data_IF_210131037478
#
_entry.id   IF_210131037478
#
_cell.length_a   1.000
_cell.length_b   1.000
_cell.length_c   1.000
_cell.angle_alpha   90.00
_cell.angle_beta   90.00
_cell.angle_gamma   90.00
#
_symmetry.space_group_name_H-M   'P 1'
#
loop_
_entity.id
_entity.type
_entity.pdbx_description
1 polymer ?
#
# COMPACT_ATOMS: atom_id res chain seq x y z
N UNK A 1 -2.88 -12.62 1.16
CA UNK A 1 -1.85 -12.23 0.30
C UNK A 1 -0.64 -12.13 0.95
N UNK A 2 0.26 -12.38 -0.12
CA UNK A 2 1.77 -12.07 0.45
C UNK A 2 2.35 -11.06 -0.70
N UNK A 3 1.89 -10.75 -1.43
CA UNK A 3 2.33 -10.03 -2.41
C UNK A 3 1.10 -9.03 -3.04
N UNK A 4 0.80 -7.94 -3.38
CA UNK A 4 -0.16 -7.00 -3.97
C UNK A 4 0.00 -6.06 -5.04
N UNK A 5 0.21 -6.78 -6.37
CA UNK A 5 0.68 -5.33 -7.68
C UNK A 5 -0.71 -5.19 -8.02
N UNK A 6 -0.51 -4.08 -7.74
CA UNK A 6 -1.68 -2.60 -7.82
C UNK A 6 -1.36 -1.16 -8.85
N UNK A 7 -2.42 -0.93 -9.05
CA UNK A 7 -2.16 0.22 -10.07
C UNK A 7 -1.90 1.76 -8.96
N UNK A 8 -1.09 2.99 -8.88
CA UNK A 8 -0.96 3.93 -7.92
C UNK A 8 -2.33 4.39 -7.58
N UNK A 9 -2.96 4.39 -8.66
CA UNK A 9 -4.68 5.04 -7.76
C UNK A 9 -5.20 4.43 -6.54
N UNK A 10 -4.91 2.73 -6.72
CA UNK A 10 -5.25 2.21 -5.92
C UNK A 10 -4.50 2.34 -4.55
N UNK A 11 -2.76 2.40 -4.61
CA UNK A 11 -1.88 2.78 -3.56
C UNK A 11 -2.60 3.79 -2.62
N UNK A 12 -2.84 4.54 -3.31
CA UNK A 12 -2.99 6.23 -3.23
C UNK A 12 -4.44 6.08 -2.00
N UNK A 13 -5.19 5.21 -2.80
CA UNK A 13 -6.82 5.24 -2.35
C UNK A 13 -6.37 3.98 -0.72
N UNK A 14 -6.02 3.24 -0.94
CA UNK A 14 -5.34 2.53 0.36
C UNK A 14 -4.84 2.98 1.35
N UNK A 15 -3.41 3.85 1.06
CA UNK A 15 -2.97 4.59 2.16
C UNK A 15 -3.57 6.21 2.73
N UNK A 16 -4.50 6.35 1.99
CA UNK A 16 -5.82 7.35 2.64
C UNK A 16 -6.96 6.99 3.26
N UNK A 17 -6.90 5.42 3.01
CA UNK A 17 -8.33 4.90 3.60
C UNK A 17 -7.82 5.23 5.43
N UNK A 18 -8.75 5.55 6.46
CA UNK A 18 -8.92 5.53 7.52
C UNK A 18 -9.24 4.62 8.40
N UNK A 19 -9.49 3.37 8.03
CA UNK A 19 -10.03 2.03 8.15
C UNK A 19 -9.24 0.85 7.76
N UNK A 20 -7.91 1.50 7.21
CA UNK A 20 -7.04 0.52 7.06
C UNK A 20 -6.40 -0.06 8.39
N UNK A 21 -6.21 0.16 9.74
CA UNK A 21 -5.66 -0.34 10.55
C UNK A 21 -6.56 -1.14 11.11
N UNK A 22 -8.19 -1.42 10.24
CA UNK A 22 -9.07 -1.96 11.37
C UNK A 22 -8.78 -3.55 10.55
N UNK A 23 -7.88 -4.08 9.44
CA UNK A 23 -7.12 -4.91 9.08
C UNK A 23 -6.53 -5.89 9.68
N UNK A 24 -6.06 -6.85 9.44
CA UNK A 24 -5.03 -7.38 9.83
C UNK A 24 -4.54 -7.15 8.17
N UNK A 25 -3.01 -6.71 8.40
CA UNK A 25 -2.30 -6.45 7.32
C UNK A 25 -1.06 -7.68 7.43
N UNK A 26 -1.01 -8.45 8.20
CA UNK A 26 0.75 -8.90 8.63
C UNK A 26 1.11 -9.98 7.50
N UNK A 27 0.01 -10.37 6.47
CA UNK A 27 0.54 -11.25 5.98
C UNK A 27 1.13 -10.59 4.26
N UNK A 28 1.24 -9.22 4.57
CA UNK A 28 1.23 -8.75 2.98
C UNK A 28 3.09 -8.24 3.76
N UNK A 29 3.63 -8.57 2.39
CA UNK A 29 5.22 -8.42 2.52
C UNK A 29 5.73 -7.13 1.33
N UNK A 30 4.75 -6.97 0.49
CA UNK A 30 5.13 -5.47 -0.25
C UNK A 30 4.04 -5.24 -1.15
N UNK A 31 3.86 -3.88 -1.61
CA UNK A 31 3.12 -3.50 -2.91
C UNK A 31 4.04 -3.24 -3.52
N UNK A 32 3.42 -3.65 -5.27
CA UNK A 32 4.05 -3.57 -6.43
C UNK A 32 3.15 -2.93 -7.21
N UNK A 33 3.71 -1.28 -7.58
CA UNK A 33 2.87 -0.60 -8.43
C UNK A 33 3.60 -0.57 -9.67
N UNK A 34 2.40 -0.53 -11.01
CA UNK A 34 2.83 -0.72 -12.40
C UNK A 34 2.13 0.24 -12.95
N UNK A 35 2.09 0.55 -14.66
CA UNK A 35 1.63 1.25 -15.41
C UNK A 35 0.89 2.65 -15.10
N UNK A 36 1.40 3.41 -14.04
CA UNK A 36 1.60 4.62 -13.86
C UNK A 36 2.73 5.15 -12.72
N UNK A 37 3.42 6.04 -12.93
CA UNK A 37 4.45 6.83 -11.89
C UNK A 37 3.45 7.04 -10.66
N UNK A 38 4.21 6.65 -9.75
CA UNK A 38 4.24 6.89 -7.76
C UNK A 38 5.35 7.47 -7.11
N UNK A 39 4.86 8.37 -6.08
CA UNK A 39 5.36 9.16 -5.91
C UNK A 39 6.14 7.84 -4.47
N UNK A 40 7.57 8.36 -4.08
CA UNK A 40 8.45 7.37 -3.26
C UNK A 40 7.67 8.01 -1.80
N UNK A 41 7.60 8.95 -1.85
CA UNK A 41 6.40 8.85 -0.45
C UNK A 41 5.38 8.53 -0.29
N UNK A 42 4.83 8.57 -0.85
CA UNK A 42 3.69 7.19 -0.93
C UNK A 42 3.61 5.89 -0.68
N UNK A 43 4.91 5.34 -1.19
CA UNK A 43 5.00 4.04 -0.96
C UNK A 43 5.44 4.09 0.43
N UNK A 44 6.27 4.91 0.82
CA UNK A 44 7.01 5.10 1.99
C UNK A 44 5.98 5.28 3.23
N UNK A 45 5.18 6.14 3.07
CA UNK A 45 3.64 6.18 3.92
C UNK A 45 3.26 4.81 4.71
N UNK A 46 2.56 4.13 3.14
CA UNK A 46 1.83 3.02 3.32
C UNK A 46 2.98 1.81 3.90
N UNK A 47 4.01 1.37 3.41
CA UNK A 47 4.87 0.55 3.98
C UNK A 47 4.62 0.99 5.50
N UNK A 48 4.87 2.21 6.27
CA UNK A 48 4.60 2.63 7.68
C UNK A 48 3.80 2.15 8.01
N UNK A 49 2.55 2.39 7.57
CA UNK A 49 0.74 1.86 7.68
C UNK A 49 0.46 0.48 8.42
N UNK A 50 1.33 -0.16 7.02
CA UNK A 50 1.31 -1.44 6.69
C UNK A 50 2.26 -2.15 7.31
N UNK A 51 3.41 -1.54 9.03
CA UNK A 51 4.47 -2.39 9.32
C UNK A 51 5.25 -2.99 8.76
N UNK A 52 5.14 -2.66 7.24
CA UNK A 52 6.75 -3.75 6.45
C UNK A 52 7.56 -2.43 6.26
#
# INVERSE_FOLDING_TARGET
ITFAPVTPYVIKRVEENPKLQNYDLSSIVGFASGSAPISGETLLSLHKKVKI
#
